data_IF_874680250399
#
_entry.id   IF_874680250399
#
_cell.length_a   1.000
_cell.length_b   1.000
_cell.length_c   1.000
_cell.angle_alpha   90.00
_cell.angle_beta   90.00
_cell.angle_gamma   90.00
#
_symmetry.space_group_name_H-M   'P 1'
#
loop_
_entity.id
_entity.type
_entity.pdbx_description
1 polymer ?
#
# COMPACT_ATOMS: atom_id res chain seq x y z
N UNK A 1 -70.55 56.08 12.63
CA UNK A 1 -70.42 55.44 13.80
C UNK A 1 -70.25 54.18 13.65
N UNK A 2 -69.17 53.66 14.10
CA UNK A 2 -69.05 51.73 14.31
C UNK A 2 -68.57 50.98 12.98
N UNK A 3 -67.64 50.72 12.71
CA UNK A 3 -66.32 50.15 13.63
C UNK A 3 -65.72 49.50 12.62
N UNK A 4 -64.30 49.62 12.94
CA UNK A 4 -63.01 48.79 12.38
C UNK A 4 -63.22 47.43 12.61
N UNK A 5 -62.54 46.20 11.31
CA UNK A 5 -61.71 45.34 12.07
C UNK A 5 -60.81 44.53 11.36
N UNK A 6 -59.88 45.16 11.68
CA UNK A 6 -58.25 44.12 11.37
C UNK A 6 -58.17 42.55 11.10
N UNK A 7 -57.96 42.04 9.83
CA UNK A 7 -58.52 40.55 10.37
C UNK A 7 -56.87 40.35 9.92
N UNK A 8 -56.26 39.15 10.92
CA UNK A 8 -54.85 39.13 11.39
C UNK A 8 -54.56 38.07 10.30
N UNK A 9 -53.36 37.83 10.36
CA UNK A 9 -52.45 37.11 9.47
C UNK A 9 -52.35 36.16 10.40
N UNK A 10 -52.38 34.56 9.90
CA UNK A 10 -51.92 33.34 10.88
C UNK A 10 -50.94 32.89 9.65
N UNK A 11 -49.70 33.30 9.50
CA UNK A 11 -48.91 32.29 8.86
C UNK A 11 -48.53 31.11 9.22
N UNK A 12 -49.36 29.90 9.48
CA UNK A 12 -48.90 28.61 10.31
C UNK A 12 -47.06 28.07 9.68
N UNK A 13 -46.34 28.03 10.51
CA UNK A 13 -44.99 27.28 10.36
C UNK A 13 -44.76 26.12 10.77
N UNK A 14 -45.20 25.11 9.82
CA UNK A 14 -45.11 23.64 10.30
C UNK A 14 -43.50 23.89 10.23
N UNK A 15 -42.75 23.38 11.08
CA UNK A 15 -41.50 23.33 11.71
C UNK A 15 -41.55 21.88 11.69
N UNK A 16 -41.21 20.86 10.74
CA UNK A 16 -40.93 19.58 10.67
C UNK A 16 -39.36 19.10 10.75
N UNK A 17 -39.44 19.01 12.62
CA UNK A 17 -38.22 18.14 12.78
C UNK A 17 -37.96 17.07 12.44
N UNK A 18 -37.41 16.59 11.25
CA UNK A 18 -36.70 15.65 10.75
C UNK A 18 -35.21 14.76 12.03
N UNK A 19 -35.95 14.10 12.89
CA UNK A 19 -35.46 13.33 13.85
C UNK A 19 -34.70 12.72 12.53
N UNK A 20 -32.91 13.04 12.05
CA UNK A 20 -32.05 12.16 11.66
C UNK A 20 -31.75 11.12 12.89
N UNK A 21 -32.42 10.30 12.55
CA UNK A 21 -31.79 9.23 13.60
C UNK A 21 -30.44 8.07 13.16
N UNK A 22 -29.38 8.00 14.18
CA UNK A 22 -27.89 8.00 13.90
C UNK A 22 -28.38 6.66 12.92
N UNK A 23 -27.87 7.18 11.79
CA UNK A 23 -27.26 5.72 10.87
C UNK A 23 -26.07 4.80 11.60
N UNK A 24 -26.71 3.67 11.70
CA UNK A 24 -25.54 2.87 12.38
C UNK A 24 -25.12 2.63 11.01
N UNK A 25 -23.65 2.52 10.75
CA UNK A 25 -23.25 2.00 9.54
C UNK A 25 -23.06 0.85 9.70
N UNK A 26 -23.01 0.22 8.50
CA UNK A 26 -23.43 -1.28 7.93
C UNK A 26 -22.23 -1.86 7.97
N UNK A 27 -21.61 -3.42 8.74
CA UNK A 27 -20.35 -3.26 9.28
C UNK A 27 -19.95 -3.42 7.35
N UNK A 28 -18.50 -2.80 7.45
CA UNK A 28 -18.16 -2.82 6.14
C UNK A 28 -17.30 -4.35 6.00
N UNK A 29 -17.97 -5.14 5.13
CA UNK A 29 -17.16 -6.60 4.54
C UNK A 29 -16.12 -5.86 2.85
N UNK A 30 -14.84 -6.00 4.21
CA UNK A 30 -13.75 -5.97 2.90
C UNK A 30 -13.64 -7.52 2.74
N UNK A 31 -13.23 -7.55 1.46
CA UNK A 31 -12.80 -8.81 0.80
C UNK A 31 -11.11 -9.39 1.30
N UNK A 32 -10.98 -10.56 1.19
CA UNK A 32 -9.67 -10.80 1.93
C UNK A 32 -8.80 -10.49 0.63
N UNK A 33 -9.04 -10.45 0.09
CA UNK A 33 -7.89 -10.37 -1.51
C UNK A 33 -7.65 -8.86 -1.60
N UNK A 34 -8.24 -7.75 -1.04
CA UNK A 34 -8.30 -6.25 -1.12
C UNK A 34 -8.19 -5.57 0.11
N UNK A 35 -7.79 -5.60 1.27
CA UNK A 35 -6.92 -4.95 2.67
C UNK A 35 -6.50 -4.19 2.07
N UNK A 36 -5.45 -4.46 1.57
CA UNK A 36 -4.45 -3.28 1.27
C UNK A 36 -5.14 -2.42 0.30
N UNK A 37 -6.24 -2.24 -0.95
CA UNK A 37 -6.81 -1.60 -1.54
C UNK A 37 -7.74 -0.61 -0.66
N UNK A 38 -8.35 -1.43 0.26
CA UNK A 38 -9.16 -0.78 1.58
C UNK A 38 -8.19 0.39 2.18
N UNK A 39 -7.29 -0.42 2.74
CA UNK A 39 -6.19 0.59 3.54
C UNK A 39 -5.45 1.65 2.74
N UNK A 40 -5.47 1.66 1.41
CA UNK A 40 -4.71 2.89 1.08
C UNK A 40 -5.72 3.65 0.11
N UNK A 41 -7.17 3.54 0.36
CA UNK A 41 -8.32 4.31 -0.12
C UNK A 41 -8.96 4.47 1.07
N UNK A 42 -8.61 4.19 2.38
CA UNK A 42 -10.28 4.58 3.37
C UNK A 42 -9.03 5.02 4.78
N UNK A 43 -8.12 4.24 4.64
CA UNK A 43 -6.87 3.87 6.14
C UNK A 43 -5.72 4.77 6.58
N UNK A 44 -4.97 5.40 4.87
CA UNK A 44 -3.98 6.57 5.02
C UNK A 44 -4.27 7.58 5.01
N UNK A 45 -5.46 8.49 5.53
CA UNK A 45 -6.08 9.56 5.25
C UNK A 45 -6.63 10.09 6.11
N UNK A 46 -6.18 10.37 7.53
CA UNK A 46 -6.97 10.57 8.50
C UNK A 46 -7.92 11.90 8.60
N UNK A 47 -8.26 13.00 7.53
CA UNK A 47 -8.74 14.04 7.37
C UNK A 47 -9.99 13.70 6.54
N UNK A 48 -10.60 12.52 6.63
CA UNK A 48 -11.71 11.95 5.34
C UNK A 48 -12.59 12.05 6.52
N UNK A 49 -13.99 12.34 6.12
CA UNK A 49 -15.29 12.75 6.70
C UNK A 49 -15.76 10.79 7.59
N UNK A 50 -15.82 10.53 8.78
CA UNK A 50 -16.07 8.97 8.99
C UNK A 50 -14.86 8.40 9.07
N UNK A 51 -14.12 9.11 8.74
CA UNK A 51 -12.70 8.20 9.03
C UNK A 51 -12.51 7.16 10.05
N UNK A 52 -12.81 6.96 11.18
CA UNK A 52 -12.57 5.91 12.02
C UNK A 52 -13.91 4.85 12.01
N UNK A 53 -15.32 5.24 11.75
CA UNK A 53 -16.29 4.40 10.97
C UNK A 53 -15.87 3.26 9.90
N UNK A 54 -14.77 4.33 8.63
CA UNK A 54 -14.59 3.53 7.20
C UNK A 54 -13.55 2.45 7.21
N UNK A 55 -12.35 2.99 8.58
CA UNK A 55 -11.22 2.85 8.04
C UNK A 55 -11.36 1.30 8.99
N UNK A 56 -11.02 0.45 8.03
CA UNK A 56 -11.04 -0.68 9.25
C UNK A 56 -9.49 -1.04 10.13
N UNK A 57 -8.01 -0.38 9.69
CA UNK A 57 -7.05 -0.79 10.18
C UNK A 57 -6.59 1.23 10.49
N UNK A 58 -7.00 1.78 11.15
CA UNK A 58 -6.75 3.56 11.60
C UNK A 58 -5.33 3.95 11.50
N UNK A 59 -4.86 4.79 11.25
CA UNK A 59 -3.28 5.16 11.80
C UNK A 59 -3.46 5.63 12.96
N UNK A 60 -2.47 5.37 14.02
CA UNK A 60 -2.26 5.00 15.28
C UNK A 60 -2.56 6.52 15.83
N UNK A 61 -1.73 7.48 14.97
CA UNK A 61 -2.38 9.20 15.43
C UNK A 61 -3.36 9.58 14.81
N UNK A 62 -4.76 8.68 14.40
CA UNK A 62 -5.53 9.03 13.86
C UNK A 62 -6.92 9.62 14.58
N UNK A 63 -6.41 9.54 15.60
CA UNK A 63 -7.88 10.24 16.76
C UNK A 63 -8.79 9.29 16.75
N UNK A 64 -9.08 8.20 16.16
CA UNK A 64 -9.69 6.86 16.42
C UNK A 64 -9.53 6.06 18.07
N UNK A 65 -10.65 6.24 18.92
CA UNK A 65 -10.36 5.77 20.16
C UNK A 65 -10.24 4.81 20.73
N UNK A 66 -8.91 4.03 21.29
CA UNK A 66 -8.21 3.03 22.24
C UNK A 66 -8.21 1.64 20.97
N UNK A 67 -7.17 2.50 19.98
CA UNK A 67 -6.59 1.42 19.11
C UNK A 67 -5.11 2.03 19.24
N UNK A 68 -4.57 0.76 19.94
CA UNK A 68 -3.06 1.21 19.77
C UNK A 68 -2.14 0.41 19.79
N UNK A 69 -2.92 -0.99 19.13
CA UNK A 69 -2.24 -2.20 18.97
C UNK A 69 -2.07 -2.16 17.46
N UNK A 70 -0.61 -2.89 17.51
CA UNK A 70 0.15 -3.11 16.27
C UNK A 70 -0.72 -3.73 15.16
N UNK A 71 -1.16 -4.41 15.43
CA UNK A 71 -2.15 -5.10 14.23
C UNK A 71 -3.48 -5.00 13.76
N UNK A 72 -4.09 -3.82 14.62
CA UNK A 72 -5.35 -2.95 14.43
C UNK A 72 -5.12 -1.99 14.23
N UNK A 73 -3.91 -0.95 14.25
CA UNK A 73 -3.61 0.16 13.14
C UNK A 73 -2.60 0.10 11.90
N UNK A 74 -2.71 0.81 11.19
CA UNK A 74 -1.90 1.13 10.36
C UNK A 74 -0.49 2.27 10.69
N UNK A 75 0.80 2.22 10.01
CA UNK A 75 1.49 3.13 10.60
C UNK A 75 1.93 3.43 8.39
N UNK A 76 1.84 4.70 8.57
CA UNK A 76 1.89 5.21 7.12
C UNK A 76 3.18 6.36 7.66
N UNK A 77 3.91 5.96 6.62
CA UNK A 77 5.69 6.30 6.71
C UNK A 77 5.65 7.19 6.06
N UNK A 78 5.18 7.57 4.27
CA UNK A 78 4.49 8.57 3.65
C UNK A 78 3.37 8.59 2.76
N UNK A 79 2.94 9.68 2.64
CA UNK A 79 1.72 9.74 1.66
C UNK A 79 1.60 10.87 0.72
N UNK A 80 1.47 10.68 -0.78
CA UNK A 80 1.21 11.25 -1.51
C UNK A 80 0.11 11.81 -2.52
N UNK A 81 -0.33 11.95 -3.44
CA UNK A 81 -1.12 11.63 -4.20
C UNK A 81 -1.10 10.60 -4.97
N UNK A 82 -0.47 9.93 -5.13
CA UNK A 82 -0.14 8.66 -6.08
C UNK A 82 0.01 7.67 -4.99
N UNK A 83 0.97 8.12 -4.23
CA UNK A 83 1.26 6.29 -3.40
C UNK A 83 1.23 6.51 -2.35
N UNK A 84 1.09 5.64 -0.95
CA UNK A 84 1.24 5.39 0.04
C UNK A 84 2.21 4.49 0.15
N UNK A 85 2.99 4.61 1.48
CA UNK A 85 4.18 3.78 1.38
C UNK A 85 3.79 3.70 3.22
N UNK A 86 3.24 2.04 3.31
CA UNK A 86 3.25 1.49 5.02
C UNK A 86 3.72 0.89 5.52
N UNK A 87 3.90 0.78 6.83
CA UNK A 87 4.62 -0.53 7.74
C UNK A 87 3.57 -1.43 7.23
N UNK A 88 4.11 -3.12 7.06
CA UNK A 88 3.36 -4.26 6.87
C UNK A 88 3.30 -4.59 8.30
N UNK A 89 2.57 -5.27 8.54
CA UNK A 89 2.13 -6.12 9.62
C UNK A 89 2.55 -7.28 10.30
N UNK A 90 2.95 -7.91 8.92
CA UNK A 90 4.20 -8.94 9.20
C UNK A 90 5.45 -8.00 10.31
N UNK A 91 5.50 -6.75 10.51
CA UNK A 91 6.72 -5.81 11.26
C UNK A 91 5.68 -6.55 13.22
N UNK A 92 4.47 -6.67 13.30
CA UNK A 92 4.51 -6.32 14.20
C UNK A 92 4.63 -7.47 15.42
N UNK A 93 5.22 -7.07 16.62
CA UNK A 93 6.53 -8.33 17.45
C UNK A 93 7.46 -8.86 16.82
N UNK A 94 7.80 -8.09 15.83
CA UNK A 94 9.77 -7.87 15.44
C UNK A 94 10.61 -6.94 16.57
N UNK A 95 11.62 -7.44 16.46
CA UNK A 95 12.52 -6.27 16.52
C UNK A 95 12.77 -5.11 16.08
N UNK A 96 13.14 -4.10 16.38
CA UNK A 96 12.93 -2.80 16.01
C UNK A 96 13.64 -2.53 14.56
N UNK A 97 15.03 -3.40 14.37
CA UNK A 97 15.73 -3.41 13.16
C UNK A 97 15.42 -4.23 12.07
N UNK A 98 14.08 -5.12 12.17
CA UNK A 98 13.36 -5.74 11.51
C UNK A 98 12.37 -4.67 10.78
N UNK A 99 12.80 -4.52 9.07
CA UNK A 99 11.88 -3.23 8.14
C UNK A 99 11.05 -4.51 7.02
N UNK A 100 9.95 -4.47 6.99
CA UNK A 100 9.16 -4.56 5.74
C UNK A 100 7.95 -3.53 5.51
N UNK A 101 8.45 -2.69 4.48
CA UNK A 101 7.37 -2.07 3.79
C UNK A 101 6.45 -2.10 2.79
N UNK A 102 5.63 -1.39 2.73
CA UNK A 102 4.54 -1.34 1.48
C UNK A 102 4.36 -0.27 0.68
N UNK A 103 5.00 -0.55 -0.09
CA UNK A 103 4.32 1.39 -0.92
C UNK A 103 3.34 0.45 -2.10
N UNK A 104 1.96 1.48 -1.87
CA UNK A 104 1.19 0.62 -2.70
C UNK A 104 0.90 2.07 -3.45
N UNK A 105 0.07 1.79 -4.80
CA UNK A 105 -0.40 3.02 -5.40
C UNK A 105 -2.02 3.21 -5.02
N UNK A 106 -2.67 4.35 -4.69
CA UNK A 106 -3.63 4.65 -4.13
C UNK A 106 -4.60 4.74 -5.25
N UNK A 107 -4.36 4.47 -6.59
CA UNK A 107 -5.27 4.26 -7.48
C UNK A 107 -5.39 2.21 -7.46
N UNK A 108 -6.86 2.14 -8.15
CA UNK A 108 -6.46 0.60 -8.23
C UNK A 108 -5.85 -0.24 -9.30
N UNK A 109 -5.07 -0.90 -8.71
CA UNK A 109 -3.82 -1.56 -9.71
C UNK A 109 -3.47 -2.55 -8.92
N UNK A 110 -3.75 -3.76 -10.08
CA UNK A 110 -3.75 -5.29 -9.26
C UNK A 110 -2.24 -6.11 -9.35
N UNK A 111 -1.46 -5.51 -9.92
CA UNK A 111 -0.39 -6.23 -9.65
C UNK A 111 1.07 -6.06 -11.27
N UNK A 112 1.76 -7.38 -11.48
CA UNK A 112 2.39 -6.87 -12.66
C UNK A 112 2.14 -7.23 -13.56
N UNK A 113 0.48 -7.90 -13.62
CA UNK A 113 -0.08 -8.00 -14.80
C UNK A 113 -0.79 -6.39 -15.40
N UNK A 114 -1.13 -5.71 -14.41
CA UNK A 114 -1.56 -4.43 -14.93
C UNK A 114 -1.25 -3.46 -15.73
N UNK A 115 -1.59 -3.31 -17.16
CA UNK A 115 -0.94 -2.06 -17.66
C UNK A 115 -1.30 -0.74 -17.50
N UNK A 116 -1.89 -0.44 -16.28
CA UNK A 116 -2.37 0.91 -15.60
C UNK A 116 -0.69 1.35 -15.02
N UNK A 117 0.11 0.08 -14.36
CA UNK A 117 1.47 0.29 -13.32
C UNK A 117 1.82 1.54 -13.83
N UNK A 118 1.99 2.50 -12.44
CA UNK A 118 3.31 4.03 -12.85
C UNK A 118 4.41 3.47 -12.59
N UNK A 119 5.36 3.66 -13.35
CA UNK A 119 7.12 3.46 -13.19
C UNK A 119 7.26 4.16 -11.76
N UNK A 120 6.95 5.51 -11.73
CA UNK A 120 7.30 6.08 -10.49
C UNK A 120 7.33 5.67 -9.12
N UNK A 121 6.62 4.46 -9.15
CA UNK A 121 6.53 3.59 -7.86
C UNK A 121 7.56 3.00 -7.32
N UNK A 122 8.65 2.49 -7.57
CA UNK A 122 9.70 1.95 -7.90
C UNK A 122 10.80 3.06 -7.12
N UNK A 123 10.66 4.47 -7.85
CA UNK A 123 11.58 5.70 -7.39
C UNK A 123 10.98 5.83 -6.07
N UNK A 124 10.19 5.81 -5.63
CA UNK A 124 9.13 6.27 -4.23
C UNK A 124 9.59 5.32 -3.34
N UNK A 125 9.30 3.83 -3.64
CA UNK A 125 9.63 2.68 -2.47
C UNK A 125 11.16 3.06 -2.12
N UNK A 126 11.84 3.43 -3.29
CA UNK A 126 13.44 3.20 -2.93
C UNK A 126 13.91 4.22 -2.40
N UNK A 127 13.43 5.33 -2.54
CA UNK A 127 13.68 6.31 -1.59
C UNK A 127 13.07 6.50 0.07
N UNK A 128 11.71 5.99 0.29
CA UNK A 128 11.02 5.49 1.52
C UNK A 128 12.03 4.44 2.39
N UNK A 129 12.80 3.45 1.33
CA UNK A 129 13.43 2.12 1.65
C UNK A 129 14.86 2.84 2.29
N UNK A 130 15.84 3.60 1.26
CA UNK A 130 16.75 4.20 2.30
C UNK A 130 16.88 5.41 3.44
N UNK A 131 15.65 5.79 3.79
CA UNK A 131 15.83 6.43 5.32
C UNK A 131 15.91 4.97 6.45
N UNK A 132 15.45 4.01 6.09
CA UNK A 132 15.11 2.78 6.98
C UNK A 132 16.45 1.95 6.91
N UNK A 133 17.00 1.21 5.70
CA UNK A 133 17.74 0.51 5.29
C UNK A 133 18.72 0.46 4.65
N UNK A 134 20.25 0.75 4.55
CA UNK A 134 21.43 0.42 4.08
C UNK A 134 21.38 0.00 2.63
N UNK A 135 21.59 0.96 1.74
CA UNK A 135 21.33 0.82 0.53
C UNK A 135 21.40 -0.11 -0.12
N UNK A 136 22.82 -1.29 0.45
CA UNK A 136 23.63 -2.45 -0.22
C UNK A 136 22.57 -3.43 -0.05
N UNK A 137 22.24 -3.18 1.24
CA UNK A 137 20.93 -4.08 1.63
C UNK A 137 19.48 -4.21 1.49
N UNK A 138 19.04 -2.71 0.31
CA UNK A 138 17.87 -2.58 0.38
C UNK A 138 17.54 -3.33 -1.02
N UNK A 139 16.30 -4.04 -0.80
CA UNK A 139 15.16 -4.96 -1.65
C UNK A 139 14.00 -4.51 -1.91
N UNK A 140 13.39 -4.07 -3.06
CA UNK A 140 12.13 -3.56 -3.54
C UNK A 140 11.78 -4.70 -4.39
N UNK A 141 10.90 -5.26 -4.05
CA UNK A 141 10.17 -6.58 -4.48
C UNK A 141 8.44 -6.56 -4.93
N UNK A 142 7.88 -7.15 -5.69
CA UNK A 142 6.46 -7.30 -6.05
C UNK A 142 6.73 -8.92 -6.34
N UNK A 143 5.55 -9.71 -5.63
CA UNK A 143 5.13 -10.88 -5.66
C UNK A 143 4.21 -11.24 -7.50
N UNK A 144 4.53 -12.34 -7.85
CA UNK A 144 3.51 -12.38 -9.20
C UNK A 144 2.18 -12.65 -8.26
N UNK A 145 1.40 -12.59 -9.24
CA UNK A 145 -0.09 -12.95 -8.90
C UNK A 145 -0.19 -14.40 -8.02
N UNK A 146 0.16 -15.04 -8.49
CA UNK A 146 -0.30 -16.67 -7.96
C UNK A 146 0.96 -17.15 -6.89
N UNK A 147 1.71 -16.01 -6.23
CA UNK A 147 2.29 -16.28 -5.03
C UNK A 147 2.01 -14.70 -3.84
N UNK A 148 1.44 -14.01 -4.38
CA UNK A 148 0.74 -12.99 -3.36
C UNK A 148 -0.97 -13.25 -2.78
N UNK A 149 -1.40 -12.70 -1.65
CA UNK A 149 -2.62 -12.92 -1.40
C UNK A 149 -3.32 -11.57 -1.01
N UNK A 150 -3.00 -10.46 -1.32
CA UNK A 150 -3.39 -9.13 -2.19
C UNK A 150 -3.57 -8.91 -4.00
N UNK A 151 -4.83 -8.48 -3.82
CA UNK A 151 -5.00 -7.92 -5.66
C UNK A 151 -4.64 -6.47 -5.55
N UNK A 152 -4.42 -6.32 -4.46
CA UNK A 152 -3.74 -4.51 -5.10
C UNK A 152 -2.42 -4.75 -5.20
N UNK A 153 -1.53 -4.04 -6.13
CA UNK A 153 0.04 -3.90 -6.07
C UNK A 153 0.53 -3.46 -4.97
N UNK A 154 1.56 -3.81 -4.73
CA UNK A 154 2.48 -3.15 -3.74
C UNK A 154 3.88 -4.11 -3.88
N UNK A 155 4.56 -2.98 -3.42
CA UNK A 155 5.91 -3.10 -3.51
C UNK A 155 6.78 -3.37 -2.17
N UNK A 156 7.29 -4.31 -1.82
CA UNK A 156 7.88 -4.93 -0.61
C UNK A 156 9.46 -4.17 -0.70
N UNK A 157 9.25 -3.18 0.20
CA UNK A 157 10.65 -2.76 1.30
C UNK A 157 10.92 -3.39 2.28
N UNK A 158 12.71 -3.95 1.95
CA UNK A 158 12.60 -4.98 2.49
C UNK A 158 14.72 -5.36 2.20
N UNK A 159 14.61 -6.17 3.47
CA UNK A 159 16.48 -6.21 3.24
C UNK A 159 16.70 -7.67 3.03
N UNK A 160 17.49 -7.53 2.14
CA UNK A 160 18.46 -8.74 1.37
C UNK A 160 19.12 -9.70 2.61
N UNK A 161 18.44 -11.03 1.89
CA UNK A 161 19.33 -12.08 3.11
C UNK A 161 21.10 -12.12 2.72
N UNK A 162 22.23 -12.37 3.37
CA UNK A 162 23.41 -11.61 3.47
C UNK A 162 23.74 -12.12 1.88
N UNK A 163 23.52 -13.11 1.67
CA UNK A 163 23.87 -14.03 0.48
C UNK A 163 23.09 -14.26 -0.81
N UNK A 164 22.25 -13.02 -1.15
CA UNK A 164 21.13 -13.40 -1.88
C UNK A 164 21.54 -12.89 -3.08
N UNK A 165 22.56 -11.64 -2.98
CA UNK A 165 23.26 -11.26 -4.33
C UNK A 165 24.16 -12.42 -5.27
N UNK A 166 24.55 -13.17 -4.59
CA UNK A 166 25.69 -14.43 -5.38
C UNK A 166 24.49 -15.30 -5.84
N UNK A 167 22.97 -15.41 -5.68
CA UNK A 167 22.26 -16.17 -6.17
C UNK A 167 21.45 -15.42 -7.42
N UNK A 168 21.30 -14.30 -7.92
CA UNK A 168 20.79 -13.73 -8.94
C UNK A 168 21.43 -14.58 -10.04
N UNK A 169 22.71 -14.65 -10.31
CA UNK A 169 23.29 -15.18 -11.85
C UNK A 169 22.51 -16.49 -12.16
N UNK A 170 21.77 -16.91 -10.93
CA UNK A 170 21.45 -17.88 -11.32
C UNK A 170 19.98 -17.63 -11.84
N UNK A 171 19.31 -16.30 -12.12
CA UNK A 171 18.01 -15.98 -12.82
C UNK A 171 18.14 -15.43 -13.76
N UNK A 172 16.77 -15.05 -14.51
CA UNK A 172 17.06 -14.16 -15.41
C UNK A 172 17.02 -12.94 -15.03
N UNK A 173 17.84 -12.09 -15.46
CA UNK A 173 18.13 -10.88 -14.61
C UNK A 173 18.60 -9.63 -16.13
N UNK A 174 18.41 -8.24 -15.80
CA UNK A 174 18.85 -7.55 -16.34
C UNK A 174 19.65 -5.99 -15.41
N UNK A 175 20.72 -5.22 -15.74
CA UNK A 175 21.01 -3.88 -14.91
C UNK A 175 20.68 -2.70 -15.30
N UNK A 176 20.27 -1.46 -14.91
CA UNK A 176 19.23 -0.68 -15.10
C UNK A 176 19.85 0.38 -14.56
N UNK A 177 19.87 1.70 -15.02
CA UNK A 177 20.55 2.93 -14.45
C UNK A 177 19.47 3.81 -13.67
N UNK A 178 18.35 3.96 -13.53
CA UNK A 178 17.15 4.15 -13.34
C UNK A 178 16.25 3.06 -13.37
N UNK A 179 15.36 3.46 -12.19
CA UNK A 179 14.27 2.89 -11.33
C UNK A 179 12.92 2.51 -12.73
N UNK A 180 12.89 4.10 -13.47
CA UNK A 180 11.64 4.34 -14.46
C UNK A 180 11.97 3.26 -15.68
N UNK A 181 13.05 2.21 -15.41
CA UNK A 181 12.65 1.30 -16.74
C UNK A 181 12.39 -0.13 -15.81
N UNK A 182 12.18 -0.14 -14.32
CA UNK A 182 12.08 -1.51 -13.80
C UNK A 182 10.85 -2.36 -14.79
N UNK A 183 9.60 -1.72 -14.57
CA UNK A 183 8.60 -2.33 -15.25
C UNK A 183 8.68 -2.76 -16.88
N UNK A 184 9.42 -1.95 -17.50
CA UNK A 184 9.92 -2.34 -19.04
C UNK A 184 10.59 -3.33 -19.44
N UNK A 185 11.72 -3.53 -18.37
CA UNK A 185 12.83 -4.43 -18.34
C UNK A 185 12.02 -5.95 -17.78
N UNK A 186 11.57 -5.70 -16.55
CA UNK A 186 10.89 -7.10 -15.69
C UNK A 186 10.33 -7.41 -17.28
N UNK A 187 9.20 -7.18 -17.98
CA UNK A 187 8.83 -7.68 -18.92
C UNK A 187 9.22 -7.96 -19.93
N UNK A 188 9.95 -7.48 -19.98
CA UNK A 188 10.66 -7.40 -21.63
C UNK A 188 11.34 -9.28 -21.43
N UNK A 189 12.28 -9.23 -20.42
CA UNK A 189 12.59 -10.41 -19.65
C UNK A 189 11.80 -11.79 -19.34
N UNK A 190 10.45 -11.16 -18.57
CA UNK A 190 9.16 -12.55 -18.44
C UNK A 190 9.08 -12.83 -20.18
N UNK A 191 8.55 -12.31 -20.94
CA UNK A 191 8.42 -12.50 -22.19
C UNK A 191 9.77 -13.34 -22.61
N UNK A 192 10.85 -13.30 -22.92
CA UNK A 192 12.12 -14.26 -23.49
C UNK A 192 11.75 -15.01 -22.72
N UNK A 193 11.68 -15.03 -21.34
CA UNK A 193 11.92 -16.66 -20.44
C UNK A 193 10.19 -17.09 -20.59
N UNK A 194 9.24 -16.50 -21.58
CA UNK A 194 7.70 -17.41 -21.71
C UNK A 194 7.30 -17.47 -20.30
N UNK A 195 7.12 -16.63 -19.19
CA UNK A 195 6.96 -16.60 -17.74
C UNK A 195 5.35 -15.38 -17.93
N UNK A 196 4.57 -16.22 -18.23
CA UNK A 196 2.77 -15.03 -17.73
C UNK A 196 2.51 -14.63 -17.06
N UNK A 197 3.56 -15.08 -15.63
CA UNK A 197 3.25 -14.46 -14.22
C UNK A 197 4.27 -14.59 -13.54
N UNK A 198 5.06 -13.61 -13.17
CA UNK A 198 6.05 -13.21 -12.32
C UNK A 198 6.35 -12.05 -11.66
N UNK A 199 7.28 -12.47 -10.41
CA UNK A 199 7.60 -11.81 -9.60
C UNK A 199 8.86 -10.70 -10.36
N UNK A 200 9.50 -9.49 -9.54
CA UNK A 200 9.88 -8.63 -10.17
C UNK A 200 10.84 -8.42 -8.25
N UNK A 201 12.40 -8.76 -8.22
CA UNK A 201 13.04 -8.02 -7.22
C UNK A 201 14.49 -6.75 -7.96
N UNK A 202 14.22 -5.96 -7.28
CA UNK A 202 15.47 -4.60 -7.58
C UNK A 202 16.12 -4.40 -6.18
N UNK A 203 17.84 -4.34 -6.85
CA UNK A 203 18.66 -4.39 -5.98
C UNK A 203 19.89 -3.28 -6.42
N UNK A 204 20.37 -2.53 -5.41
CA UNK A 204 21.83 -1.67 -6.18
C UNK A 204 22.72 -2.42 -6.34
N UNK A 205 22.96 -2.76 -7.26
CA UNK A 205 24.58 -3.20 -8.08
C UNK A 205 25.75 -2.78 -8.07
N UNK A 206 25.73 -1.08 -8.26
CA UNK A 206 27.11 -0.11 -7.69
C UNK A 206 26.59 1.02 -7.70
N UNK A 207 27.28 2.28 -7.74
CA UNK A 207 26.61 3.53 -7.61
C UNK A 207 25.31 3.95 -8.55
N UNK A 208 25.83 3.83 -9.57
CA UNK A 208 24.81 4.02 -10.66
C UNK A 208 24.07 3.27 -11.35
N UNK A 209 23.89 1.72 -10.68
CA UNK A 209 23.40 0.92 -11.29
C UNK A 209 22.24 -0.16 -10.39
N UNK A 210 21.20 -0.66 -11.20
CA UNK A 210 20.30 -1.56 -9.96
C UNK A 210 20.36 -2.96 -11.07
N UNK A 211 20.46 -3.87 -10.13
CA UNK A 211 20.01 -5.19 -10.79
C UNK A 211 18.67 -5.59 -10.75
N UNK A 212 17.89 -5.79 -11.87
CA UNK A 212 16.54 -6.15 -12.03
C UNK A 212 16.49 -7.85 -12.28
N UNK A 213 15.83 -8.17 -10.88
CA UNK A 213 15.67 -9.92 -11.33
C UNK A 213 14.14 -10.17 -11.46
N UNK A 214 14.06 -11.09 -12.48
CA UNK A 214 12.34 -11.93 -12.82
C UNK A 214 12.75 -13.70 -12.01
N UNK A 215 11.59 -13.88 -11.98
CA UNK A 215 11.33 -15.20 -11.23
C UNK A 215 10.41 -15.84 -11.26
N UNK A 216 9.29 -17.16 -11.45
CA UNK A 216 8.11 -17.62 -11.47
C UNK A 216 7.32 -17.57 -10.32
N UNK A 217 8.01 -17.50 -8.68
CA UNK A 217 8.22 -17.68 -7.66
C UNK A 217 8.15 -16.47 -6.84
N UNK A 218 7.86 -16.52 -5.86
CA UNK A 218 8.12 -15.38 -4.51
C UNK A 218 9.44 -15.00 -4.20
N UNK A 219 9.56 -13.29 -5.00
CA UNK A 219 11.56 -12.98 -4.87
C UNK A 219 10.99 -12.82 -3.44
N UNK A 220 9.98 -12.13 -2.95
CA UNK A 220 10.31 -11.83 -1.40
C UNK A 220 11.08 -13.19 -0.14
N UNK A 221 10.18 -14.18 -0.69
CA UNK A 221 10.59 -15.49 0.02
C UNK A 221 11.61 -15.92 0.14
N UNK A 222 12.34 -15.74 -1.48
CA UNK A 222 13.83 -16.45 -1.68
C UNK A 222 14.67 -15.47 -1.52
N UNK A 223 14.63 -14.33 -1.94
CA UNK A 223 15.76 -13.34 -1.52
C UNK A 223 15.92 -12.11 -0.80
N UNK A 224 14.93 -12.32 0.52
CA UNK A 224 14.73 -11.20 1.33
C UNK A 224 14.71 -12.05 2.72
N UNK A 225 14.95 -11.50 3.77
CA UNK A 225 14.41 -11.21 5.00
C UNK A 225 13.34 -11.11 5.60
N UNK A 226 11.85 -11.66 4.98
CA UNK A 226 10.36 -11.17 4.88
C UNK A 226 9.74 -11.47 5.91
N UNK A 227 10.41 -12.27 7.28
CA UNK A 227 9.86 -12.51 8.44
C UNK A 227 10.86 -12.36 9.55
N UNK A 228 10.52 -12.49 10.53
CA UNK A 228 11.69 -11.63 11.79
C UNK A 228 11.56 -13.24 12.71
N UNK A 229 10.90 -13.99 12.62
CA UNK A 229 10.68 -15.80 13.26
C UNK A 229 11.49 -15.47 14.63
N UNK A 230 10.84 -15.69 15.07
CA UNK A 230 10.41 -15.50 17.14
C UNK A 230 11.37 -16.84 17.28
#
# INVERSE_FOLDING_TARGET
>A
MLNGKKVWAKALFFLALVFGGPSQAAPLNVAKGDILLHIVTQCVDPSKANYCANCMLPRADGGCSNINECKSTNEVWTLNQKYAAIRDIKMCGCPSDFVHGLAIPRDIITGVEDVNREEGIWQFAWGIGLERIESDSLALVVNPKSERTQNQLHVHILTLKKNARSDFVNYPHAYIQNLDRVWSTSQKIAVSQGLPDYGILVARESKDQYIVVVTPKSPEAAFTVWNCSK
#
